data_IF_557317832205
#
_entry.id   IF_557317832205
#
_cell.length_a   1.000
_cell.length_b   1.000
_cell.length_c   1.000
_cell.angle_alpha   90.00
_cell.angle_beta   90.00
_cell.angle_gamma   90.00
#
_symmetry.space_group_name_H-M   'P 1'
#
loop_
_entity.id
_entity.type
_entity.pdbx_description
1 polymer ?
#
# COMPACT_ATOMS: atom_id res chain seq x y z
N UNK A 1 -3.26 9.64 -0.14
CA UNK A 1 -3.73 8.38 0.79
C UNK A 1 -3.22 7.60 0.30
N UNK A 2 -2.75 6.33 0.71
CA UNK A 2 -2.06 5.13 0.39
C UNK A 2 -3.17 3.87 1.43
N UNK A 3 -3.55 2.93 0.85
CA UNK A 3 -4.13 1.89 1.50
C UNK A 3 -3.33 0.71 1.01
N UNK A 4 -3.36 -0.45 1.91
CA UNK A 4 -2.39 -1.56 1.45
C UNK A 4 -3.82 -2.48 2.05
N UNK A 5 -4.21 -3.20 1.11
CA UNK A 5 -4.95 -4.68 1.55
C UNK A 5 -4.28 -5.77 1.39
N UNK A 6 -4.27 -6.80 2.02
CA UNK A 6 -4.17 -8.33 2.17
C UNK A 6 -4.86 -9.32 1.05
N UNK A 7 -4.44 -10.33 0.66
CA UNK A 7 -5.08 -10.96 -0.34
C UNK A 7 -6.28 -11.40 0.42
N UNK A 8 -7.07 -11.38 1.91
CA UNK A 8 -8.21 -11.59 2.06
C UNK A 8 -9.30 -10.23 1.78
N UNK A 9 -8.89 -9.27 0.67
CA UNK A 9 -9.21 -7.84 1.03
C UNK A 9 -9.09 -6.52 1.98
N UNK A 10 -8.44 -7.33 3.53
CA UNK A 10 -8.65 -6.92 4.67
C UNK A 10 -7.45 -5.42 4.55
N UNK A 11 -7.81 -4.22 5.01
CA UNK A 11 -7.29 -3.03 4.73
C UNK A 11 -6.12 -3.42 6.09
N UNK A 12 -4.72 -3.49 5.76
CA UNK A 12 -3.26 -4.12 6.76
C UNK A 12 -2.51 -1.93 7.32
N UNK A 13 -2.97 -1.33 5.64
CA UNK A 13 -2.42 -0.16 6.59
C UNK A 13 -2.63 0.75 5.71
N UNK A 14 -3.17 1.88 5.85
CA UNK A 14 -3.76 3.24 5.79
C UNK A 14 -3.04 4.65 6.35
N UNK A 15 -2.49 5.33 5.76
CA UNK A 15 -1.51 6.22 5.92
C UNK A 15 -1.97 7.77 4.90
N UNK A 16 -2.33 8.93 5.29
CA UNK A 16 -2.69 10.36 4.77
C UNK A 16 -1.33 10.29 4.10
N UNK A 17 -0.31 10.41 2.98
CA UNK A 17 0.69 11.40 2.45
C UNK A 17 0.21 12.83 2.45
N UNK A 18 1.22 13.75 2.85
CA UNK A 18 1.26 15.00 2.88
C UNK A 18 2.61 15.08 2.31
N UNK A 19 2.84 16.07 1.34
CA UNK A 19 4.39 16.05 0.64
C UNK A 19 4.95 14.48 0.06
N UNK A 20 5.50 14.56 -1.01
CA UNK A 20 6.30 13.53 -1.55
C UNK A 20 7.61 12.93 -0.09
N UNK A 21 7.17 12.64 0.95
CA UNK A 21 8.01 11.69 1.62
C UNK A 21 8.14 10.32 1.68
N UNK A 22 9.01 10.04 1.44
CA UNK A 22 9.41 8.66 1.22
C UNK A 22 8.60 7.44 2.11
N UNK A 23 8.05 6.88 1.71
CA UNK A 23 7.02 6.13 2.41
C UNK A 23 7.86 4.64 2.77
N UNK A 24 8.39 4.49 4.01
CA UNK A 24 8.39 2.87 4.43
C UNK A 24 7.52 2.26 4.27
N UNK A 25 7.30 1.01 3.47
CA UNK A 25 6.23 -0.07 3.99
C UNK A 25 6.84 -0.90 5.30
N UNK A 26 5.32 -0.88 6.68
CA UNK A 26 5.71 -1.79 7.22
C UNK A 26 6.73 -3.22 7.12
N UNK A 27 7.25 -3.90 7.72
CA UNK A 27 7.12 -5.21 7.72
C UNK A 27 6.29 -6.11 7.26
N UNK A 28 6.04 -6.43 6.12
CA UNK A 28 4.78 -7.29 5.56
C UNK A 28 5.54 -8.76 5.65
N UNK A 29 4.87 -9.80 6.10
CA UNK A 29 4.91 -10.78 5.72
C UNK A 29 5.22 -11.44 4.31
N UNK A 30 5.97 -12.53 4.06
CA UNK A 30 5.96 -13.04 2.62
C UNK A 30 4.72 -12.97 2.25
N UNK A 31 4.27 -12.88 0.76
CA UNK A 31 3.18 -13.11 -0.08
C UNK A 31 3.02 -11.46 -0.72
N UNK A 32 1.43 -11.25 -1.43
CA UNK A 32 1.48 -11.00 -2.33
C UNK A 32 0.39 -9.52 -2.20
N UNK A 33 0.65 -8.34 -2.05
CA UNK A 33 -0.05 -7.28 -1.37
C UNK A 33 -0.40 -6.80 -3.08
N UNK A 34 -1.42 -5.70 -2.55
CA UNK A 34 -2.09 -4.52 -3.78
C UNK A 34 -1.44 -3.20 -3.00
N UNK A 35 -0.52 -2.81 -3.53
CA UNK A 35 -0.12 -1.44 -3.18
C UNK A 35 -1.44 -0.44 -3.91
N UNK A 36 -2.48 0.50 -3.47
CA UNK A 36 -2.94 1.61 -4.03
C UNK A 36 -2.67 3.47 -3.22
N UNK A 37 -2.22 3.81 -4.12
CA UNK A 37 -1.79 5.13 -4.06
C UNK A 37 -3.00 6.00 -4.44
N UNK A 38 -3.94 6.51 -3.73
CA UNK A 38 -4.91 7.62 -4.11
C UNK A 38 -4.41 9.54 -3.54
N UNK A 39 -4.51 10.21 -4.85
CA UNK A 39 -4.60 11.49 -4.60
C UNK A 39 -5.40 12.53 -5.09
N UNK A 40 -6.74 12.63 -4.48
CA UNK A 40 -7.90 13.41 -5.04
C UNK A 40 -8.72 11.94 -5.76
N UNK A 41 -9.27 12.59 -6.92
CA UNK A 41 -9.68 11.29 -7.98
C UNK A 41 -8.89 10.43 -8.42
N UNK A 42 -7.38 10.93 -8.16
CA UNK A 42 -6.59 9.83 -8.98
C UNK A 42 -5.88 9.02 -8.34
N UNK A 43 -6.07 7.34 -9.03
CA UNK A 43 -6.16 6.24 -8.01
C UNK A 43 -4.58 5.72 -9.15
N UNK A 44 -3.69 5.07 -8.38
CA UNK A 44 -2.34 4.68 -9.26
C UNK A 44 -2.45 2.77 -8.38
N UNK A 45 -2.37 1.83 -8.93
CA UNK A 45 -2.04 0.63 -7.88
C UNK A 45 -1.11 -0.68 -8.96
N UNK A 46 -0.69 -0.64 -7.62
CA UNK A 46 1.34 -1.72 -8.09
C UNK A 46 0.60 -3.29 -7.46
N UNK A 47 1.24 -4.08 -7.89
CA UNK A 47 1.71 -5.31 -7.49
C UNK A 47 2.99 -5.39 -6.54
N UNK A 48 2.43 -5.17 -4.78
CA UNK A 48 3.95 -5.96 -4.38
C UNK A 48 3.76 -7.56 -4.02
N UNK A 49 5.27 -7.89 -4.39
CA UNK A 49 5.52 -9.39 -3.93
C UNK A 49 6.81 -9.49 -3.04
N UNK A 50 6.41 -9.68 -1.72
CA UNK A 50 7.11 -9.80 -0.67
C UNK A 50 7.93 -11.37 -0.67
N UNK A 51 9.04 -11.53 -0.86
CA UNK A 51 10.18 -12.93 -0.51
C UNK A 51 10.34 -12.44 0.86
N UNK A 52 10.66 -14.26 1.27
CA UNK A 52 11.60 -14.94 2.14
C UNK A 52 12.81 -14.22 2.16
#
# INVERSE_FOLDING_TARGET
MIFVPNSMGQLVLSRQAGAAQELALPALPAGVYLLEARSGSRRASTRLVVAE
#
